data_IF_085592600353
#
_entry.id   IF_085592600353
#
_cell.length_a   1.000
_cell.length_b   1.000
_cell.length_c   1.000
_cell.angle_alpha   90.00
_cell.angle_beta   90.00
_cell.angle_gamma   90.00
#
_symmetry.space_group_name_H-M   'P 1'
#
loop_
_entity.id
_entity.type
_entity.pdbx_description
1 polymer ?
#
# COMPACT_ATOMS: atom_id res chain seq x y z
N UNK A 1 25.07 -7.90 -5.84
CA UNK A 1 24.15 -7.56 -7.20
C UNK A 1 22.91 -7.51 -6.84
N UNK A 2 22.20 -6.31 -6.72
CA UNK A 2 20.78 -6.00 -6.30
C UNK A 2 19.58 -6.88 -7.71
N UNK A 3 18.57 -7.72 -7.54
CA UNK A 3 18.23 -8.39 -8.28
C UNK A 3 17.08 -7.57 -8.81
N UNK A 4 16.59 -7.05 -9.73
CA UNK A 4 15.61 -6.55 -10.46
C UNK A 4 14.68 -7.59 -10.86
N UNK A 5 13.77 -7.57 -10.51
CA UNK A 5 12.26 -8.88 -11.14
C UNK A 5 11.29 -7.82 -11.93
N UNK A 6 11.54 -8.02 -13.28
CA UNK A 6 10.31 -7.50 -14.02
C UNK A 6 9.48 -8.51 -13.66
N UNK A 7 7.74 -8.08 -13.79
CA UNK A 7 6.62 -8.84 -13.93
C UNK A 7 6.35 -8.65 -15.38
N UNK A 8 6.36 -9.49 -16.54
CA UNK A 8 6.31 -8.89 -17.94
C UNK A 8 5.05 -8.18 -17.92
N UNK A 9 5.59 -6.90 -18.89
CA UNK A 9 4.58 -6.35 -19.87
C UNK A 9 5.89 -5.02 -20.59
N UNK A 10 5.29 -4.83 -21.56
CA UNK A 10 6.17 -4.21 -22.32
C UNK A 10 6.42 -2.62 -22.08
N UNK A 11 7.15 -2.01 -22.69
CA UNK A 11 8.04 -0.56 -23.09
C UNK A 11 6.92 0.10 -22.82
N UNK A 12 6.97 1.96 -22.56
CA UNK A 12 7.17 2.73 -22.98
C UNK A 12 8.61 3.81 -22.46
N UNK A 13 8.82 4.92 -23.29
CA UNK A 13 9.75 6.01 -22.64
C UNK A 13 8.98 7.27 -22.45
N UNK A 14 9.03 8.26 -21.12
CA UNK A 14 9.66 9.30 -21.55
C UNK A 14 9.91 10.18 -19.76
N UNK A 15 10.39 11.38 -19.80
CA UNK A 15 10.45 11.98 -18.58
C UNK A 15 9.88 13.64 -18.39
N UNK A 16 9.50 13.79 -16.88
CA UNK A 16 9.15 15.23 -16.60
C UNK A 16 9.73 16.20 -15.49
N UNK A 17 9.94 17.49 -16.06
CA UNK A 17 10.78 18.30 -14.64
C UNK A 17 9.44 19.28 -14.40
N UNK A 18 9.58 19.28 -13.06
CA UNK A 18 8.47 20.80 -12.59
C UNK A 18 8.89 20.87 -10.30
N UNK A 19 9.15 22.12 -10.65
CA UNK A 19 9.20 22.37 -9.21
C UNK A 19 8.01 22.35 -8.22
N UNK A 20 8.46 22.30 -6.53
CA UNK A 20 7.54 21.88 -5.80
C UNK A 20 7.46 22.94 -4.77
N UNK A 21 6.92 23.61 -3.94
CA UNK A 21 6.92 24.54 -2.63
C UNK A 21 6.79 23.09 -1.69
N UNK A 22 7.56 24.11 -0.44
CA UNK A 22 7.70 22.96 0.69
C UNK A 22 6.53 23.70 1.50
N UNK A 23 5.69 23.15 2.30
CA UNK A 23 4.98 23.01 3.51
C UNK A 23 4.25 21.86 3.62
N UNK A 24 5.29 21.52 4.59
CA UNK A 24 4.79 20.36 5.63
C UNK A 24 3.39 20.45 6.41
N UNK A 25 3.18 21.48 7.10
CA UNK A 25 1.66 21.44 7.81
C UNK A 25 0.81 21.98 7.15
N UNK A 26 0.78 22.62 5.94
CA UNK A 26 -0.67 22.57 5.31
C UNK A 26 -1.37 21.32 4.84
N UNK A 27 -0.46 20.08 4.58
CA UNK A 27 -0.33 19.05 4.30
C UNK A 27 -1.38 18.11 5.15
N UNK A 28 -0.51 18.04 6.63
CA UNK A 28 -1.25 17.52 7.84
C UNK A 28 -2.50 17.92 7.95
N UNK A 29 -2.64 19.14 7.99
CA UNK A 29 -3.97 19.87 8.13
C UNK A 29 -5.14 19.44 7.30
N UNK A 30 -4.86 18.97 5.67
CA UNK A 30 -5.98 18.97 5.16
C UNK A 30 -6.19 17.18 4.75
N UNK A 31 -4.95 16.60 5.48
CA UNK A 31 -5.63 14.92 5.84
C UNK A 31 -6.54 15.13 7.35
N UNK A 32 -6.42 15.60 8.24
CA UNK A 32 -7.35 15.27 9.46
C UNK A 32 -8.19 15.47 9.26
N UNK A 33 -8.08 16.96 8.08
CA UNK A 33 -9.99 17.83 8.13
C UNK A 33 -10.83 16.44 7.33
N UNK A 34 -10.08 16.06 6.13
CA UNK A 34 -10.77 15.11 5.54
C UNK A 34 -11.19 13.35 6.06
N UNK A 35 -10.55 13.27 7.22
CA UNK A 35 -11.37 11.75 7.71
C UNK A 35 -12.51 12.05 8.56
N UNK A 36 -12.72 13.52 8.79
CA UNK A 36 -14.39 13.14 9.53
C UNK A 36 -15.68 12.71 8.96
N UNK A 37 -15.28 12.13 7.84
CA UNK A 37 -16.79 11.85 6.71
C UNK A 37 -16.23 10.47 6.20
N UNK A 38 -15.70 9.18 7.18
CA UNK A 38 -15.58 8.17 6.39
C UNK A 38 -16.53 7.35 7.73
N UNK A 39 -17.19 6.65 7.07
CA UNK A 39 -18.26 5.49 8.17
C UNK A 39 -16.86 4.21 8.70
N UNK A 40 -17.71 4.21 9.69
CA UNK A 40 -16.73 3.51 10.51
C UNK A 40 -17.49 2.18 10.94
N UNK A 41 -17.32 1.05 10.97
CA UNK A 41 -18.48 0.19 11.37
C UNK A 41 -17.05 -0.95 11.95
N UNK A 42 -17.85 -1.32 13.32
CA UNK A 42 -16.82 -3.01 14.11
C UNK A 42 -17.81 -3.76 13.59
N UNK A 43 -17.03 -5.05 13.21
CA UNK A 43 -17.63 -6.15 12.45
C UNK A 43 -16.78 -7.34 13.30
N UNK A 44 -17.87 -8.38 13.86
CA UNK A 44 -17.18 -9.46 13.94
C UNK A 44 -16.91 -10.53 12.74
N UNK A 45 -15.02 -11.32 12.46
CA UNK A 45 -15.01 -12.73 11.93
C UNK A 45 -14.60 -13.58 12.44
N UNK A 46 -15.10 -14.64 11.43
CA UNK A 46 -14.85 -16.00 12.70
C UNK A 46 -13.46 -16.10 11.98
N UNK A 47 -12.26 -15.83 11.43
CA UNK A 47 -11.29 -16.07 11.16
C UNK A 47 -10.79 -15.37 10.73
N UNK A 48 -9.50 -13.92 10.58
CA UNK A 48 -8.92 -13.20 9.27
C UNK A 48 -7.80 -13.83 8.78
N UNK A 49 -7.08 -14.97 8.66
CA UNK A 49 -6.27 -15.63 8.09
C UNK A 49 -7.55 -16.34 6.71
N UNK A 50 -6.79 -15.55 5.46
CA UNK A 50 -7.64 -16.18 4.28
C UNK A 50 -6.40 -16.59 3.60
N UNK A 51 -6.53 -17.79 3.17
CA UNK A 51 -5.55 -18.87 2.16
C UNK A 51 -5.47 -18.20 0.86
N UNK A 52 -4.43 -17.83 0.58
CA UNK A 52 -4.29 -16.64 -0.20
C UNK A 52 -4.39 -17.00 -1.46
N UNK A 53 -4.91 -16.78 -3.30
CA UNK A 53 -4.85 -17.39 -4.41
C UNK A 53 -3.51 -16.43 -5.33
N UNK A 54 -3.08 -15.49 -3.73
CA UNK A 54 -2.07 -14.37 -4.91
C UNK A 54 -1.13 -15.37 -5.38
N UNK A 55 -0.12 -14.86 -6.90
CA UNK A 55 1.15 -15.42 -6.77
C UNK A 55 2.07 -15.93 -5.75
N UNK A 56 2.25 -14.91 -4.43
CA UNK A 56 2.75 -15.10 -3.20
C UNK A 56 2.60 -16.66 -2.71
N UNK A 57 1.47 -16.93 -2.54
CA UNK A 57 1.03 -18.25 -2.01
C UNK A 57 0.77 -17.58 -0.32
N UNK A 58 0.35 -18.85 0.32
CA UNK A 58 0.59 -18.81 1.61
C UNK A 58 -0.40 -18.15 2.57
N UNK A 59 -1.06 -16.91 3.04
CA UNK A 59 -2.19 -16.26 3.08
C UNK A 59 -2.56 -14.98 3.24
N UNK A 60 -3.53 -14.44 2.92
CA UNK A 60 -3.65 -13.47 2.89
C UNK A 60 -4.40 -12.53 4.20
N UNK A 61 -4.07 -11.40 4.98
CA UNK A 61 -4.98 -11.04 5.76
C UNK A 61 -4.84 -9.49 5.79
N UNK A 62 -6.25 -8.96 5.83
CA UNK A 62 -6.32 -7.63 6.08
C UNK A 62 -7.45 -7.51 7.14
N UNK A 63 -7.08 -7.13 8.27
CA UNK A 63 -7.32 -7.22 9.99
C UNK A 63 -8.41 -5.67 9.26
N UNK A 64 -9.09 -4.92 7.84
CA UNK A 64 -9.92 -3.86 7.91
C UNK A 64 -10.43 -4.34 6.99
N UNK A 65 -11.64 -4.22 6.32
CA UNK A 65 -12.35 -3.62 4.82
C UNK A 65 -12.83 -2.63 4.46
N UNK A 66 -12.02 -1.65 3.15
CA UNK A 66 -11.84 -0.62 2.75
C UNK A 66 -10.91 0.09 3.12
N UNK A 67 -10.57 1.20 2.48
CA UNK A 67 -8.97 2.03 2.74
C UNK A 67 -9.39 3.35 2.84
N UNK A 68 -8.74 4.19 3.50
CA UNK A 68 -9.14 5.76 3.55
C UNK A 68 -7.90 6.44 2.75
N UNK A 69 -6.63 5.39 2.52
CA UNK A 69 -5.84 6.03 1.33
C UNK A 69 -6.74 6.40 -0.04
N UNK A 70 -8.02 5.89 -0.54
CA UNK A 70 -8.72 5.96 -1.27
C UNK A 70 -8.00 6.72 -2.33
N UNK A 71 -7.00 6.09 -2.51
CA UNK A 71 -6.36 5.68 -3.93
C UNK A 71 -7.27 5.48 -5.10
N UNK A 72 -7.26 6.22 -5.96
CA UNK A 72 -7.92 6.51 -7.62
C UNK A 72 -7.69 5.37 -8.15
N UNK A 73 -6.93 4.31 -8.34
CA UNK A 73 -6.10 3.82 -8.89
C UNK A 73 -6.41 2.07 -8.41
N UNK A 74 -6.89 2.46 -7.21
CA UNK A 74 -7.28 0.98 -6.33
C UNK A 74 -8.54 -0.22 -6.74
N UNK A 75 -7.28 -1.28 -7.50
CA UNK A 75 -8.03 -2.43 -7.61
C UNK A 75 -8.89 -2.86 -6.57
N UNK A 76 -8.54 -2.81 -5.59
CA UNK A 76 -9.55 -3.49 -4.20
C UNK A 76 -10.97 -2.77 -4.55
N UNK A 77 -10.99 -1.57 -5.05
CA UNK A 77 -12.31 -1.03 -4.86
C UNK A 77 -13.59 -2.42 -5.43
N UNK A 78 -12.90 -3.00 -5.83
CA UNK A 78 -13.92 -4.59 -6.47
C UNK A 78 -14.35 -5.03 -4.68
N UNK A 79 -14.06 -4.75 -3.92
CA UNK A 79 -14.10 -5.46 -2.44
C UNK A 79 -15.50 -4.82 -2.36
N UNK A 80 -16.01 -3.88 -2.67
CA UNK A 80 -17.15 -3.00 -1.96
C UNK A 80 -18.45 -4.10 -2.33
N UNK A 81 -18.33 -5.02 -3.48
CA UNK A 81 -19.75 -5.58 -3.63
C UNK A 81 -19.72 -6.58 -2.84
N UNK A 82 -19.13 -7.42 -1.54
CA UNK A 82 -19.26 -8.12 -0.96
C UNK A 82 -18.98 -7.57 0.76
N UNK A 83 -19.43 -6.21 0.75
CA UNK A 83 -19.62 -5.84 2.22
C UNK A 83 -21.08 -4.78 2.60
N UNK A 84 -22.05 -5.24 1.39
CA UNK A 84 -23.18 -4.34 1.79
C UNK A 84 -23.08 -2.54 1.77
N UNK A 85 -22.21 -1.88 1.48
CA UNK A 85 -21.51 -0.41 1.72
C UNK A 85 -22.68 0.09 0.20
N UNK A 86 -22.93 1.00 0.61
CA UNK A 86 -23.61 1.51 -0.37
C UNK A 86 -22.27 3.28 -1.43
N UNK A 87 -21.83 3.23 0.22
CA UNK A 87 -20.89 4.23 -0.18
C UNK A 87 -19.32 3.85 -0.82
N UNK A 88 -18.77 5.24 -1.91
CA UNK A 88 -17.86 5.26 -2.59
C UNK A 88 -16.83 4.13 -1.83
N UNK A 89 -16.02 3.76 -2.66
CA UNK A 89 -14.66 3.02 -1.64
C UNK A 89 -14.01 4.14 -1.33
N UNK A 90 -13.30 4.35 -0.46
CA UNK A 90 -12.22 5.05 0.91
C UNK A 90 -13.12 5.87 1.36
N UNK A 91 -14.36 5.87 1.39
CA UNK A 91 -14.80 6.23 2.46
C UNK A 91 -15.84 5.60 3.17
N UNK A 92 -15.42 4.73 3.93
CA UNK A 92 -15.76 3.59 5.19
C UNK A 92 -14.76 2.28 5.17
N UNK A 93 -14.82 2.06 6.62
CA UNK A 93 -13.59 1.13 6.99
C UNK A 93 -14.81 0.38 8.09
N UNK A 94 -14.63 -0.51 7.46
CA UNK A 94 -14.78 -1.82 8.37
C UNK A 94 -13.38 -2.46 9.63
N UNK A 95 -13.73 -2.51 10.62
CA UNK A 95 -12.95 -2.67 12.04
C UNK A 95 -12.84 -4.09 11.49
N UNK A 96 -12.31 -5.33 11.40
CA UNK A 96 -12.94 -6.93 11.74
C UNK A 96 -11.97 -7.04 12.98
N UNK A 97 -12.91 -7.83 14.19
CA UNK A 97 -12.81 -8.55 15.34
C UNK A 97 -12.71 -9.99 15.33
N UNK A 98 -11.80 -10.50 15.65
CA UNK A 98 -11.46 -11.86 15.54
C UNK A 98 -11.20 -12.42 17.24
N UNK A 99 -11.48 -13.99 17.06
CA UNK A 99 -10.70 -14.60 18.08
C UNK A 99 -9.95 -14.49 18.12
N UNK A 100 -9.20 -14.93 19.48
CA UNK A 100 -7.46 -14.98 19.49
C UNK A 100 -7.13 -16.13 18.61
N UNK A 101 -6.21 -16.28 17.95
CA UNK A 101 -5.51 -17.53 17.11
C UNK A 101 -5.24 -18.38 17.98
N UNK A 102 -5.79 -19.73 18.17
CA UNK A 102 -5.54 -20.49 19.05
C UNK A 102 -3.75 -21.38 19.31
N UNK A 103 -4.03 -21.56 17.68
CA UNK A 103 -2.62 -22.15 17.61
C UNK A 103 -2.22 -21.58 16.10
N UNK A 104 -1.26 -20.34 16.81
CA UNK A 104 -0.49 -19.67 15.66
C UNK A 104 0.89 -20.57 15.00
N UNK A 105 1.02 -21.36 15.44
CA UNK A 105 2.75 -22.59 15.55
C UNK A 105 2.38 -23.19 13.93
N UNK A 106 0.60 -23.59 13.67
CA UNK A 106 0.33 -23.99 11.96
C UNK A 106 0.62 -22.89 11.14
N UNK A 107 1.12 -21.57 11.55
CA UNK A 107 1.54 -20.99 10.52
C UNK A 107 3.01 -21.19 10.23
N UNK A 108 3.69 -21.82 11.01
CA UNK A 108 5.25 -22.20 10.74
C UNK A 108 5.41 -22.51 9.60
N UNK A 109 6.64 -21.75 8.82
CA UNK A 109 7.45 -21.98 6.96
C UNK A 109 6.12 -21.27 6.08
N UNK A 110 4.73 -20.67 6.60
CA UNK A 110 3.89 -20.16 6.19
C UNK A 110 3.97 -18.28 5.53
N UNK A 111 4.27 -18.05 4.27
CA UNK A 111 4.01 -16.58 4.20
C UNK A 111 2.70 -16.18 4.48
N UNK A 112 2.26 -14.74 4.98
CA UNK A 112 1.67 -14.09 5.71
C UNK A 112 1.56 -12.96 4.92
N UNK A 113 0.87 -12.31 3.99
CA UNK A 113 0.99 -11.03 3.12
C UNK A 113 -0.10 -10.16 4.29
N UNK A 114 0.08 -9.05 4.41
CA UNK A 114 -0.59 -8.55 5.54
C UNK A 114 -0.78 -6.95 4.53
N UNK A 115 -1.94 -6.41 3.69
CA UNK A 115 -2.57 -5.07 3.33
C UNK A 115 -2.87 -6.08 1.74
N UNK A 116 -3.02 -6.96 1.23
CA UNK A 116 -3.25 -7.08 -0.26
C UNK A 116 -4.52 -6.27 -0.76
N UNK A 117 -5.29 -6.14 0.01
CA UNK A 117 -6.84 -5.82 -0.43
C UNK A 117 -6.94 -4.36 0.57
N UNK A 118 -6.12 -4.11 1.53
CA UNK A 118 -6.38 -2.75 2.24
C UNK A 118 -5.17 -2.74 2.84
N UNK A 119 -4.80 -1.02 3.40
CA UNK A 119 -3.63 -1.13 3.77
C UNK A 119 -3.69 -1.06 5.08
N UNK A 120 -3.27 -2.31 5.94
CA UNK A 120 -2.87 -2.75 7.16
C UNK A 120 -2.50 -1.43 8.40
N UNK A 121 -1.80 -0.01 7.32
CA UNK A 121 -1.15 0.89 8.67
C UNK A 121 -1.54 1.96 8.25
N UNK A 122 -2.81 2.30 7.38
CA UNK A 122 -3.76 3.41 7.39
C UNK A 122 -3.89 3.83 8.44
N UNK A 123 -4.67 5.59 8.77
CA UNK A 123 -4.35 5.96 9.74
C UNK A 123 -5.29 5.38 11.24
N UNK A 124 -6.19 5.06 11.12
CA UNK A 124 -7.13 4.68 11.92
C UNK A 124 -6.66 3.49 12.63
N UNK A 125 -5.27 2.29 12.55
CA UNK A 125 -4.73 1.55 12.65
C UNK A 125 -3.96 2.35 13.90
N UNK A 126 -3.97 3.53 14.58
CA UNK A 126 -3.26 4.19 15.33
C UNK A 126 -4.18 3.46 16.14
N UNK A 127 -5.35 3.87 16.61
CA UNK A 127 -6.45 3.87 17.21
C UNK A 127 -6.87 2.14 17.28
N UNK A 128 -7.18 2.02 16.50
CA UNK A 128 -7.54 0.25 16.47
C UNK A 128 -6.85 -0.89 16.73
N UNK A 129 -5.81 -0.46 16.39
CA UNK A 129 -4.23 -1.51 17.09
C UNK A 129 -4.70 -2.93 16.35
N UNK A 130 -5.87 -3.21 14.82
CA UNK A 130 -5.41 -4.41 14.48
C UNK A 130 -4.52 -5.45 14.00
N UNK A 131 -3.57 -4.25 13.27
CA UNK A 131 -2.43 -5.32 12.55
C UNK A 131 -1.25 -5.63 13.46
N UNK A 132 -1.15 -4.45 14.36
CA UNK A 132 -0.49 -4.71 15.80
C UNK A 132 -1.12 -5.86 16.53
N UNK A 133 -2.46 -6.29 16.80
CA UNK A 133 -2.82 -6.85 17.75
C UNK A 133 -2.59 -8.78 16.78
N UNK A 134 -2.83 -8.77 15.46
CA UNK A 134 -2.20 -9.96 14.98
C UNK A 134 -1.25 -10.30 14.51
N UNK A 135 0.44 -8.86 14.67
CA UNK A 135 1.68 -9.30 14.61
C UNK A 135 2.10 -9.86 16.20
N UNK A 136 1.19 -9.66 16.99
CA UNK A 136 1.31 -9.97 18.33
C UNK A 136 0.54 -11.28 18.63
N UNK A 137 -0.30 -11.45 17.74
CA UNK A 137 -1.10 -13.42 18.09
C UNK A 137 0.47 -14.44 17.10
N UNK A 138 1.03 -13.41 16.19
CA UNK A 138 1.86 -14.43 15.67
C UNK A 138 3.44 -14.12 15.88
N UNK A 139 3.71 -13.84 17.41
CA UNK A 139 4.46 -13.54 17.66
C UNK A 139 5.41 -15.42 18.21
N UNK A 140 6.75 -15.83 17.91
CA UNK A 140 7.59 -17.09 18.14
C UNK A 140 7.09 -17.61 17.35
N UNK A 141 6.34 -16.99 16.37
CA UNK A 141 5.88 -18.28 15.07
C UNK A 141 7.40 -17.72 14.02
N UNK A 142 7.58 -19.24 13.24
CA UNK A 142 8.27 -19.07 11.98
C UNK A 142 7.65 -18.68 10.66
N UNK A 143 6.82 -17.74 10.88
CA UNK A 143 5.63 -17.86 10.12
C UNK A 143 6.76 -16.45 8.74
N UNK A 144 6.61 -16.27 7.73
CA UNK A 144 7.16 -15.36 6.95
C UNK A 144 6.19 -13.94 6.62
N UNK A 145 6.04 -12.87 7.27
CA UNK A 145 5.49 -11.86 7.29
C UNK A 145 5.81 -10.75 5.79
N UNK A 146 4.91 -10.68 5.41
CA UNK A 146 5.51 -9.55 3.79
C UNK A 146 4.07 -8.47 4.56
N UNK A 147 4.54 -7.29 4.70
CA UNK A 147 3.68 -5.85 4.85
C UNK A 147 3.77 -5.49 4.07
N UNK A 148 2.16 -4.78 2.50
CA UNK A 148 2.34 -4.09 1.79
C UNK A 148 1.38 -2.57 2.83
N UNK A 149 2.10 -1.39 2.45
CA UNK A 149 1.70 -0.47 2.60
C UNK A 149 2.63 0.86 2.08
N UNK A 150 1.34 1.94 2.41
CA UNK A 150 2.00 3.23 2.07
C UNK A 150 2.15 4.03 3.15
N UNK A 151 2.48 3.74 4.10
CA UNK A 151 2.62 4.06 5.66
C UNK A 151 3.60 4.30 6.44
N UNK A 152 3.90 5.02 7.25
CA UNK A 152 5.15 5.16 7.99
C UNK A 152 4.64 4.67 9.19
N UNK A 153 3.29 4.45 9.42
CA UNK A 153 3.19 4.17 11.03
C UNK A 153 3.08 2.53 11.15
N UNK A 154 4.23 2.08 9.86
CA UNK A 154 4.32 0.32 10.10
C UNK A 154 5.77 0.59 11.44
N UNK A 155 6.11 1.94 11.05
CA UNK A 155 7.58 2.19 12.40
C UNK A 155 7.27 1.47 13.78
N UNK A 156 5.87 1.94 13.96
CA UNK A 156 5.07 1.86 15.44
C UNK A 156 5.60 0.40 16.06
N UNK A 157 5.32 -0.64 14.87
CA UNK A 157 5.60 -2.09 15.30
C UNK A 157 6.71 -2.76 14.84
N UNK A 158 8.03 -1.93 15.07
CA UNK A 158 9.21 -2.21 14.62
C UNK A 158 9.80 -3.34 15.99
N UNK A 159 9.40 -3.05 16.94
CA UNK A 159 9.47 -3.93 18.03
C UNK A 159 9.31 -5.31 17.87
N UNK A 160 7.93 -5.54 17.54
CA UNK A 160 7.35 -6.71 17.13
C UNK A 160 8.05 -7.33 15.58
N UNK A 161 8.27 -6.53 14.83
CA UNK A 161 8.75 -6.87 13.74
C UNK A 161 10.17 -7.42 13.38
N UNK A 162 10.78 -6.76 14.46
CA UNK A 162 12.52 -7.88 14.89
C UNK A 162 12.03 -9.14 15.82
N UNK A 163 11.25 -9.54 15.86
CA UNK A 163 10.88 -10.64 16.79
C UNK A 163 11.00 -11.75 15.82
N UNK A 164 10.56 -11.67 14.37
CA UNK A 164 10.32 -12.41 12.97
C UNK A 164 11.14 -13.03 12.64
N UNK A 165 12.02 -13.85 11.79
CA UNK A 165 13.29 -14.52 11.49
C UNK A 165 12.96 -14.17 9.99
N UNK A 166 11.76 -14.19 9.49
CA UNK A 166 11.53 -13.33 7.94
C UNK A 166 10.65 -12.04 8.13
N UNK A 167 10.60 -11.26 7.92
CA UNK A 167 10.01 -9.95 7.73
C UNK A 167 10.64 -9.68 5.86
N UNK A 168 9.76 -9.25 5.45
CA UNK A 168 9.69 -8.14 4.20
C UNK A 168 8.51 -6.80 4.55
N UNK A 169 8.97 -5.96 4.54
CA UNK A 169 8.35 -4.52 4.23
C UNK A 169 8.16 -4.16 2.64
N UNK A 170 6.62 -3.53 2.30
CA UNK A 170 7.08 -3.28 1.02
C UNK A 170 6.37 -2.01 0.67
N UNK A 171 6.54 -1.28 0.63
CA UNK A 171 6.25 0.11 -0.01
C UNK A 171 5.66 0.38 -1.13
N UNK A 172 4.52 0.94 -1.51
CA UNK A 172 4.25 1.32 -3.14
C UNK A 172 4.36 3.06 -3.11
N UNK A 173 5.54 3.05 -4.13
CA UNK A 173 5.79 4.42 -4.54
C UNK A 173 5.52 4.81 -5.79
N UNK A 174 4.41 5.61 -6.50
CA UNK A 174 4.64 5.08 -7.71
C UNK A 174 4.90 6.61 -8.65
N UNK A 175 5.18 7.43 -7.75
CA UNK A 175 5.43 8.69 -8.07
C UNK A 175 6.86 10.03 -7.21
N UNK A 176 7.47 10.25 -7.37
CA UNK A 176 8.14 11.41 -6.47
C UNK A 176 7.68 12.83 -6.53
N UNK A 177 6.85 12.77 -7.59
CA UNK A 177 5.72 14.38 -7.92
C UNK A 177 4.86 14.39 -6.42
N UNK A 178 4.42 15.12 -5.26
CA UNK A 178 3.79 15.34 -4.35
C UNK A 178 2.45 15.65 -4.81
N UNK A 179 2.10 16.51 -5.81
CA UNK A 179 1.21 16.72 -6.26
C UNK A 179 -0.03 15.61 -6.86
N UNK A 180 1.13 15.12 -7.95
CA UNK A 180 0.62 13.83 -8.67
C UNK A 180 0.30 12.79 -6.99
N UNK A 181 0.81 12.96 -6.19
CA UNK A 181 0.54 11.71 -5.36
C UNK A 181 -0.56 12.17 -4.68
N UNK A 182 -0.90 13.78 -4.24
CA UNK A 182 -1.86 14.03 -3.35
C UNK A 182 -2.99 14.03 -4.38
N UNK A 183 -2.89 14.19 -5.55
CA UNK A 183 -3.96 14.15 -6.97
C UNK A 183 -4.70 12.27 -6.71
N UNK A 184 -3.73 11.41 -6.59
CA UNK A 184 -3.85 10.31 -6.78
C UNK A 184 -4.45 9.36 -5.30
N UNK A 185 -3.87 9.68 -4.21
CA UNK A 185 -4.23 9.56 -3.22
C UNK A 185 -4.13 10.27 -1.81
N UNK A 186 -4.87 9.71 -0.65
CA UNK A 186 -4.44 10.29 0.65
C UNK A 186 -3.72 9.58 1.77
N UNK A 187 -2.79 9.27 1.62
CA UNK A 187 -2.02 8.35 1.66
C UNK A 187 -0.47 9.52 2.40
N UNK A 188 0.23 9.03 3.25
CA UNK A 188 1.31 9.98 4.07
C UNK A 188 2.34 10.48 2.79
N UNK A 189 2.98 11.30 2.69
CA UNK A 189 3.84 12.06 1.20
C UNK A 189 4.99 11.05 1.01
N UNK A 190 5.46 11.11 -0.30
CA UNK A 190 6.54 10.66 -0.93
C UNK A 190 7.76 10.08 0.42
N UNK A 191 8.00 11.57 0.79
CA UNK A 191 9.06 11.71 1.59
C UNK A 191 8.67 10.79 2.80
N UNK A 192 8.08 10.96 3.65
CA UNK A 192 7.60 9.97 4.45
C UNK A 192 7.68 8.47 4.58
N UNK A 193 7.35 7.90 3.63
CA UNK A 193 7.48 6.58 2.79
C UNK A 193 8.45 6.02 2.58
N UNK A 194 9.69 6.94 2.30
CA UNK A 194 10.76 6.97 1.57
C UNK A 194 11.72 7.23 3.17
N UNK A 195 11.18 7.51 4.55
CA UNK A 195 12.04 8.05 5.25
C UNK A 195 11.72 6.57 6.34
N UNK A 196 10.31 6.35 6.32
CA UNK A 196 10.40 5.05 7.08
C UNK A 196 11.08 3.75 6.85
N UNK A 197 11.16 3.64 4.98
CA UNK A 197 11.43 2.51 4.02
C UNK A 197 13.41 2.30 4.42
N UNK A 198 13.60 3.62 4.60
CA UNK A 198 14.69 3.31 5.28
C UNK A 198 14.90 3.19 6.66
N UNK A 199 14.36 3.71 7.55
CA UNK A 199 14.80 3.21 8.91
C UNK A 199 14.40 1.74 9.27
N UNK A 200 13.63 0.92 8.35
CA UNK A 200 13.46 -0.56 8.47
C UNK A 200 14.37 -0.98 7.95
N UNK A 201 15.07 -0.39 6.58
CA UNK A 201 15.92 -1.04 5.91
C UNK A 201 17.27 -1.13 7.29
N UNK A 202 17.75 0.30 7.99
CA UNK A 202 18.53 0.25 8.83
C UNK A 202 18.25 -0.43 10.12
N UNK A 203 17.25 -1.12 10.25
CA UNK A 203 16.79 -2.19 11.70
C UNK A 203 16.99 -3.74 10.65
N UNK A 204 17.76 -4.04 9.87
CA UNK A 204 18.10 -4.87 9.29
C UNK A 204 16.73 -6.06 8.55
N UNK A 205 15.99 -5.05 8.74
CA UNK A 205 14.68 -5.91 8.12
C UNK A 205 14.64 -5.30 6.62
N UNK A 206 14.21 -6.27 5.65
CA UNK A 206 14.39 -6.65 4.40
C UNK A 206 13.35 -5.83 3.59
N UNK A 207 13.49 -5.10 2.71
CA UNK A 207 13.02 -3.49 2.19
C UNK A 207 12.30 -4.28 0.58
N UNK A 208 11.45 -3.96 0.02
CA UNK A 208 10.71 -3.43 -1.26
C UNK A 208 10.39 -2.22 -1.04
N UNK A 209 10.56 -1.70 -2.60
CA UNK A 209 10.15 -0.46 -3.58
C UNK A 209 9.10 -1.21 -4.18
N UNK A 210 7.88 -0.95 -3.93
CA UNK A 210 6.98 -1.31 -4.87
C UNK A 210 6.79 -0.52 -5.83
N UNK A 211 6.95 -0.21 -7.29
CA UNK A 211 6.60 0.86 -8.10
C UNK A 211 5.46 0.75 -8.87
N UNK A 212 4.03 0.56 -8.26
CA UNK A 212 2.90 0.82 -8.48
C UNK A 212 1.72 1.31 -8.42
N UNK A 213 0.70 1.89 -8.76
CA UNK A 213 1.25 1.58 -10.47
C UNK A 213 1.67 2.10 -11.33
N UNK A 214 2.39 1.46 -12.14
CA UNK A 214 3.12 2.45 -13.28
C UNK A 214 2.16 3.50 -14.36
N UNK A 215 2.37 4.78 -13.87
CA UNK A 215 1.36 5.63 -14.83
C UNK A 215 2.65 5.90 -16.13
N UNK A 216 2.17 5.46 -17.49
CA UNK A 216 2.74 5.53 -18.64
C UNK A 216 2.94 7.05 -18.93
N UNK A 217 4.38 8.02 -19.20
CA UNK A 217 4.34 9.35 -19.43
C UNK A 217 4.14 10.19 -18.10
N UNK A 218 4.14 9.55 -16.83
CA UNK A 218 3.80 9.71 -15.61
C UNK A 218 4.92 9.38 -14.65
N UNK A 219 4.86 8.65 -14.25
CA UNK A 219 5.73 7.30 -13.38
C UNK A 219 7.32 7.36 -13.73
N UNK A 220 7.90 8.42 -13.47
CA UNK A 220 9.54 8.28 -13.94
C UNK A 220 10.56 7.12 -12.81
N UNK A 221 10.23 6.01 -13.67
CA UNK A 221 10.61 4.80 -12.69
C UNK A 221 12.39 5.05 -12.57
N UNK A 222 12.89 5.27 -13.76
CA UNK A 222 14.32 5.60 -13.03
C UNK A 222 15.08 6.46 -12.01
N UNK A 223 13.96 7.79 -11.57
CA UNK A 223 14.34 8.69 -10.60
C UNK A 223 13.95 7.71 -9.39
N UNK A 224 12.65 7.23 -9.21
CA UNK A 224 12.63 6.48 -8.31
C UNK A 224 13.31 5.45 -7.94
N UNK A 225 14.17 4.14 -8.40
CA UNK A 225 15.06 3.59 -8.60
C UNK A 225 16.57 4.46 -8.19
N UNK A 226 16.84 5.32 -8.52
CA UNK A 226 18.31 6.14 -7.96
C UNK A 226 17.25 6.40 -6.44
N UNK A 227 16.62 7.07 -5.78
CA UNK A 227 16.60 7.56 -4.86
C UNK A 227 16.41 6.62 -3.92
N UNK A 228 15.83 5.33 -4.06
CA UNK A 228 15.76 4.01 -3.21
C UNK A 228 17.21 3.50 -3.13
N UNK A 229 17.50 3.04 -4.52
CA UNK A 229 18.56 1.87 -4.16
C UNK A 229 19.42 1.65 -3.38
N UNK A 230 19.96 2.59 -2.13
CA UNK A 230 20.65 2.35 -1.47
C UNK A 230 19.87 1.57 -0.06
N UNK A 231 18.96 1.73 0.28
CA UNK A 231 18.17 1.14 1.16
C UNK A 231 16.55 0.14 0.54
N UNK A 232 16.55 0.16 -0.37
CA UNK A 232 15.77 -0.98 -1.05
C UNK A 232 16.51 -2.32 -1.34
N UNK A 233 15.95 -3.72 -0.79
CA UNK A 233 16.70 -5.21 -1.33
C UNK A 233 16.26 -5.31 -2.37
N UNK A 234 14.86 -4.85 -2.49
CA UNK A 234 13.97 -5.41 -3.59
C UNK A 234 13.64 -4.08 -4.61
N UNK A 235 13.54 -4.23 -5.87
CA UNK A 235 12.06 -3.03 -6.46
C UNK A 235 11.53 -4.05 -7.54
N UNK A 236 10.05 -3.78 -6.90
CA UNK A 236 8.92 -4.74 -8.01
C UNK A 236 8.12 -3.55 -8.48
N UNK A 237 7.99 -3.82 -10.08
CA UNK A 237 7.32 -3.07 -10.89
C UNK A 237 5.83 -3.67 -11.39
N UNK A 238 5.18 -2.51 -11.31
CA UNK A 238 3.52 -3.10 -12.11
C UNK A 238 2.95 -2.25 -12.48
N UNK A 239 2.54 -2.55 -13.97
CA UNK A 239 2.29 -1.36 -14.87
C UNK A 239 0.63 -1.26 -14.57
N UNK A 240 -0.21 0.37 -14.82
CA UNK A 240 -1.39 0.25 -14.68
C UNK A 240 -2.20 -0.10 -15.24
N UNK A 241 -3.18 -1.01 -14.81
CA UNK A 241 -4.29 -1.86 -15.19
C UNK A 241 -5.20 -1.35 -15.01
N UNK A 242 -6.12 -0.61 -16.02
CA UNK A 242 -7.07 -0.01 -16.47
C UNK A 242 -8.46 -0.93 -16.33
N UNK A 243 -9.07 -1.35 -15.25
CA UNK A 243 -10.00 -1.89 -15.34
C UNK A 243 -11.52 -1.27 -14.65
N UNK A 244 -12.66 -1.47 -14.85
CA UNK A 244 -13.67 -1.45 -13.70
C UNK A 244 -13.66 0.54 -13.85
N UNK A 245 -14.60 0.41 -13.06
CA UNK A 245 -14.68 1.92 -12.67
C UNK A 245 -13.95 2.64 -12.61
N UNK A 246 -12.39 2.58 -11.64
CA UNK A 246 -11.36 3.25 -11.52
C UNK A 246 -10.63 3.86 -12.70
N UNK A 247 -11.27 3.23 -14.04
CA UNK A 247 -10.34 3.32 -15.41
C UNK A 247 -11.52 4.71 -15.79
N UNK A 248 -12.01 5.04 -16.30
CA UNK A 248 -13.07 6.52 -15.66
C UNK A 248 -12.71 7.68 -15.31
N UNK A 249 -12.08 7.69 -14.22
CA UNK A 249 -11.49 8.17 -13.19
C UNK A 249 -9.98 8.48 -13.53
N UNK A 250 -9.07 8.04 -13.56
CA UNK A 250 -7.79 8.17 -14.35
C UNK A 250 -7.92 8.40 -15.58
N UNK A 251 -9.03 7.82 -16.58
CA UNK A 251 -8.52 8.61 -17.53
C UNK A 251 -9.44 9.89 -17.84
N UNK A 252 -10.61 10.20 -16.94
CA UNK A 252 -10.80 11.80 -16.84
C UNK A 252 -10.00 12.49 -16.50
N UNK A 253 -8.96 12.46 -14.95
CA UNK A 253 -7.79 12.98 -14.64
C UNK A 253 -6.53 13.11 -15.71
N UNK A 254 -6.35 12.38 -16.46
CA UNK A 254 -5.57 12.16 -17.58
C UNK A 254 -5.87 13.51 -18.37
N UNK A 255 -7.12 13.19 -18.97
CA UNK A 255 -7.35 14.12 -19.94
C UNK A 255 -7.29 15.83 -19.65
N UNK A 256 -7.80 15.98 -18.11
CA UNK A 256 -7.16 17.22 -17.70
C UNK A 256 -5.99 17.49 -17.38
N UNK A 257 -5.34 17.01 -16.64
CA UNK A 257 -3.89 17.05 -16.40
C UNK A 257 -3.03 16.76 -17.17
N UNK A 258 -3.33 15.92 -17.96
CA UNK A 258 -1.85 15.52 -18.75
C UNK A 258 -2.68 15.21 -19.96
N UNK A 259 -3.52 16.25 -21.21
CA UNK A 259 -4.09 16.18 -22.43
C UNK A 259 -2.81 15.67 -23.12
N UNK A 260 -1.71 15.77 -23.28
CA UNK A 260 -0.56 15.51 -24.16
C UNK A 260 -0.33 14.35 -24.12
N UNK A 261 -0.48 13.11 -23.05
CA UNK A 261 -0.68 11.26 -22.83
C UNK A 261 -1.90 11.38 -23.28
N UNK A 262 -2.98 11.43 -23.30
CA UNK A 262 -4.53 10.69 -24.01
C UNK A 262 -4.66 10.19 -25.08
N UNK A 263 -3.48 10.59 -26.42
CA UNK A 263 -3.53 9.67 -27.31
C UNK A 263 -2.36 9.23 -27.67
N UNK A 264 -1.32 8.79 -26.80
CA UNK A 264 -0.44 8.10 -26.83
C UNK A 264 -0.02 6.65 -25.17
N UNK A 265 -1.16 6.76 -24.69
CA UNK A 265 -0.11 6.30 -23.36
C UNK A 265 -1.44 4.50 -23.45
N UNK A 266 -2.70 4.72 -24.09
CA UNK A 266 -4.12 3.88 -23.92
C UNK A 266 -4.29 2.82 -24.75
N UNK A 267 -3.39 2.41 -25.72
CA UNK A 267 -3.21 1.35 -26.47
C UNK A 267 -2.48 0.18 -25.98
#
# INVERSE_FOLDING_TARGET
EKKLYFGIYERIPFAYNGRIPNDSRTTETIYRKNMEKEIIREIDVQNVMTKSSLPVGGFSVNPYVGCPHACKYCYASFMKRFTGHTEPWGTFLDVKHWKPIDNPHKYDGQRIVIGSVTDGYHPYEEDFCRTRKLLEELKGTNAEIMICTKSDLVLRDLDLLKGFQKVTVSWSVNTLDEQFRCDMDRAVSIERRLKAMKQIYNAGIRTVCFISPIFPGITDVKAIVNRVKDYADLIWLENLNLRGQFKRDIMGYIREKHPELDRKSVV
#
